data_IF_169582208913
#
_entry.id   IF_169582208913
#
_cell.length_a   1.000
_cell.length_b   1.000
_cell.length_c   1.000
_cell.angle_alpha   90.00
_cell.angle_beta   90.00
_cell.angle_gamma   90.00
#
_symmetry.space_group_name_H-M   'P 1'
#
loop_
_entity.id
_entity.type
_entity.pdbx_description
1 polymer ?
#
# COMPACT_ATOMS: atom_id res chain seq x y z
N UNK A 1 -14.62 6.76 8.14
CA UNK A 1 -14.69 8.18 7.42
C UNK A 1 -14.82 8.66 6.84
N UNK A 2 -15.42 8.27 5.25
CA UNK A 2 -16.52 8.60 4.24
C UNK A 2 -17.74 9.53 4.68
N UNK A 3 -18.67 8.13 5.89
CA UNK A 3 -19.51 8.48 6.36
C UNK A 3 -19.72 9.84 7.10
N UNK A 4 -18.52 9.90 8.03
CA UNK A 4 -18.11 11.27 8.86
C UNK A 4 -17.93 12.52 8.14
N UNK A 5 -17.39 12.31 7.31
CA UNK A 5 -17.10 13.73 6.07
C UNK A 5 -18.34 13.41 5.32
N UNK A 6 -19.44 13.25 5.83
CA UNK A 6 -20.45 13.46 4.85
C UNK A 6 -20.72 13.06 3.47
N UNK A 7 -19.26 12.15 2.69
CA UNK A 7 -18.83 11.91 1.35
C UNK A 7 -19.39 10.94 0.92
N UNK A 8 -20.33 10.43 -0.23
CA UNK A 8 -20.91 9.12 -0.75
C UNK A 8 -19.19 8.15 -0.58
N UNK A 9 -19.68 6.71 -0.07
CA UNK A 9 -18.34 6.04 -0.08
C UNK A 9 -17.75 5.09 -1.16
N UNK A 10 -18.74 5.96 -1.72
CA UNK A 10 -18.36 4.74 -3.46
C UNK A 10 -16.78 5.75 -3.80
N UNK A 11 -16.69 7.53 -3.60
CA UNK A 11 -15.81 8.13 -4.05
C UNK A 11 -14.57 7.86 -3.24
N UNK A 12 -14.22 8.37 -2.23
CA UNK A 12 -13.21 7.39 -1.53
C UNK A 12 -12.52 5.91 -1.62
N UNK A 13 -13.63 5.10 -2.11
CA UNK A 13 -13.49 3.58 -2.48
C UNK A 13 -12.68 3.50 -3.68
N UNK A 14 -13.39 4.21 -4.72
CA UNK A 14 -13.16 4.13 -6.03
C UNK A 14 -11.52 4.65 -6.20
N UNK A 15 -11.15 5.85 -5.48
CA UNK A 15 -9.57 6.76 -5.29
C UNK A 15 -9.15 5.83 -4.81
N UNK A 16 -9.51 4.88 -3.89
CA UNK A 16 -8.62 4.19 -2.96
C UNK A 16 -8.14 3.08 -3.45
N UNK A 17 -8.88 1.91 -4.60
CA UNK A 17 -8.66 1.29 -5.47
C UNK A 17 -7.68 1.46 -6.56
N UNK A 18 -8.24 2.30 -7.52
CA UNK A 18 -7.33 2.82 -8.19
C UNK A 18 -5.79 3.85 -7.92
N UNK A 19 -5.86 4.39 -6.50
CA UNK A 19 -4.60 4.49 -6.19
C UNK A 19 -3.99 3.56 -5.48
N UNK A 20 -4.16 2.25 -5.00
CA UNK A 20 -3.40 1.33 -4.46
C UNK A 20 -2.59 0.53 -6.15
N UNK A 21 -3.81 0.54 -6.59
CA UNK A 21 -2.98 -0.17 -8.30
C UNK A 21 -2.14 0.40 -9.38
N UNK A 22 -2.06 1.95 -8.89
CA UNK A 22 -0.95 2.63 -9.20
C UNK A 22 0.06 2.58 -8.69
N UNK A 23 0.12 2.62 -7.51
CA UNK A 23 1.13 2.68 -6.49
C UNK A 23 1.65 1.53 -6.47
N UNK A 24 0.91 0.24 -6.41
CA UNK A 24 1.66 -1.00 -7.01
C UNK A 24 3.23 -0.90 -7.98
N UNK A 25 2.61 0.18 -9.00
CA UNK A 25 4.20 0.15 -10.35
C UNK A 25 5.03 0.90 -9.78
N UNK A 26 4.66 1.81 -8.75
CA UNK A 26 5.45 2.75 -8.32
C UNK A 26 6.54 1.94 -6.38
N UNK A 27 6.33 0.88 -6.55
CA UNK A 27 6.79 0.39 -5.10
C UNK A 27 7.81 -0.43 -5.40
N UNK A 28 9.13 -0.23 -4.51
CA UNK A 28 10.20 -0.77 -5.29
C UNK A 28 10.71 -2.23 -4.42
N UNK A 29 9.44 -2.90 -4.26
CA UNK A 29 9.43 -4.17 -3.35
C UNK A 29 7.93 -4.85 -4.29
N UNK A 30 7.59 -4.39 -4.89
CA UNK A 30 6.68 -5.01 -5.92
C UNK A 30 7.26 -6.06 -7.31
N UNK A 31 7.10 -7.27 -7.24
CA UNK A 31 7.20 -8.23 -8.37
C UNK A 31 7.45 -7.55 -9.59
N UNK A 32 5.87 -6.99 -9.88
CA UNK A 32 5.93 -6.41 -11.52
C UNK A 32 7.56 -5.46 -11.52
N UNK A 33 7.77 -4.45 -10.80
CA UNK A 33 8.47 -3.49 -11.10
C UNK A 33 10.32 -4.61 -10.85
N UNK A 34 10.24 -5.24 -10.46
CA UNK A 34 11.26 -6.07 -10.20
C UNK A 34 11.60 -6.70 -11.30
N UNK A 35 10.28 -7.57 -11.93
CA UNK A 35 10.45 -8.32 -12.70
C UNK A 35 10.31 -7.70 -14.14
N UNK A 36 10.11 -5.97 -14.55
CA UNK A 36 10.06 -5.82 -15.46
C UNK A 36 11.89 -4.98 -15.49
N UNK A 37 12.51 -4.74 -14.22
CA UNK A 37 13.83 -4.36 -14.04
C UNK A 37 14.27 -5.27 -14.95
N UNK A 38 14.26 -6.82 -14.01
CA UNK A 38 15.12 -7.44 -14.89
C UNK A 38 15.05 -7.84 -16.24
N UNK A 39 13.93 -7.08 -17.00
CA UNK A 39 14.41 -7.56 -17.97
C UNK A 39 14.69 -5.95 -19.03
N UNK A 40 14.49 -5.13 -18.32
CA UNK A 40 15.82 -3.62 -19.03
C UNK A 40 16.90 -3.35 -18.48
N UNK A 41 17.57 -4.24 -17.35
CA UNK A 41 18.75 -3.74 -17.06
C UNK A 41 20.07 -4.65 -18.06
N UNK A 42 19.75 -5.82 -18.89
CA UNK A 42 20.22 -5.95 -19.92
C UNK A 42 20.30 -4.79 -21.42
N UNK A 43 19.40 -4.03 -21.17
CA UNK A 43 19.40 -2.84 -22.42
C UNK A 43 19.80 -1.47 -21.76
N UNK A 44 20.30 -1.73 -20.36
CA UNK A 44 21.15 -0.63 -20.41
C UNK A 44 20.50 0.77 -19.13
N UNK A 45 18.86 0.25 -19.17
CA UNK A 45 18.39 0.58 -17.99
C UNK A 45 18.41 0.30 -16.64
N UNK A 46 19.32 1.24 -15.89
CA UNK A 46 18.77 1.19 -14.44
C UNK A 46 18.03 0.75 -13.51
N UNK A 47 17.89 0.31 -12.50
CA UNK A 47 16.50 -0.32 -11.34
C UNK A 47 16.16 1.14 -10.93
N UNK A 48 17.34 2.34 -10.74
CA UNK A 48 16.55 3.37 -10.36
C UNK A 48 16.18 4.30 -11.26
N UNK A 49 16.86 4.18 -12.45
CA UNK A 49 16.03 4.95 -13.17
C UNK A 49 14.62 4.43 -13.81
N UNK A 50 14.36 3.19 -14.05
CA UNK A 50 12.83 2.87 -13.97
C UNK A 50 12.00 3.14 -12.66
N UNK A 51 12.69 2.79 -11.50
CA UNK A 51 12.11 3.25 -10.14
C UNK A 51 11.55 4.91 -10.60
N UNK A 52 12.52 5.86 -10.65
CA UNK A 52 12.32 6.63 -10.69
C UNK A 52 11.29 7.61 -11.85
N UNK A 53 11.10 7.28 -12.94
CA UNK A 53 10.07 6.98 -13.72
C UNK A 53 8.89 6.69 -13.49
N UNK A 54 8.61 5.71 -13.16
CA UNK A 54 7.42 4.83 -12.03
C UNK A 54 6.65 5.89 -11.06
N UNK A 55 7.47 6.08 -10.21
CA UNK A 55 7.05 7.18 -9.13
C UNK A 55 6.64 8.35 -9.73
N UNK A 56 7.72 8.79 -10.33
CA UNK A 56 6.77 10.19 -11.23
C UNK A 56 5.74 10.13 -11.91
N UNK A 57 5.37 9.44 -12.33
CA UNK A 57 4.06 8.79 -13.09
C UNK A 57 2.97 8.58 -12.70
N UNK A 58 3.06 7.70 -11.47
CA UNK A 58 2.75 7.66 -10.30
C UNK A 58 1.70 8.65 -9.59
N UNK A 59 2.98 9.72 -8.99
CA UNK A 59 2.23 11.27 -8.82
C UNK A 59 1.45 11.71 -9.69
N UNK A 60 2.15 12.02 -11.14
CA UNK A 60 1.35 12.36 -12.45
C UNK A 60 0.13 11.76 -12.25
N UNK A 61 -0.65 10.78 -12.17
CA UNK A 61 -1.53 9.84 -12.08
C UNK A 61 -2.31 10.39 -11.06
N UNK A 62 -1.82 10.49 -9.95
CA UNK A 62 -2.81 10.64 -8.92
C UNK A 62 -3.70 11.60 -8.72
N UNK A 63 -3.08 13.54 -9.07
CA UNK A 63 -3.27 14.33 -9.52
C UNK A 63 -5.23 14.12 -10.68
N UNK A 64 -5.05 13.57 -11.61
CA UNK A 64 -6.20 13.20 -11.94
C UNK A 64 -7.11 12.08 -11.72
N UNK A 65 -6.80 10.99 -10.85
CA UNK A 65 -7.52 10.42 -10.49
C UNK A 65 -8.17 11.06 -8.98
N UNK A 66 -7.51 12.09 -8.24
CA UNK A 66 -8.29 12.35 -7.30
C UNK A 66 -9.13 13.67 -7.30
N UNK A 67 -8.64 14.41 -9.02
CA UNK A 67 -9.91 15.04 -9.45
C UNK A 67 -11.39 14.80 -10.04
N UNK A 68 -10.97 13.45 -11.01
CA UNK A 68 -11.93 12.74 -11.47
C UNK A 68 -13.20 12.42 -10.25
N UNK A 69 -12.43 11.83 -9.31
CA UNK A 69 -13.25 11.25 -8.04
C UNK A 69 -14.11 12.23 -6.99
N UNK A 70 -13.10 13.29 -7.05
CA UNK A 70 -13.93 14.57 -5.86
C UNK A 70 -15.14 14.91 -7.10
N UNK A 71 -15.26 15.28 -8.58
CA UNK A 71 -16.43 15.43 -9.15
C UNK A 71 -17.67 14.20 -9.27
N UNK A 72 -17.14 13.47 -9.05
CA UNK A 72 -17.89 12.32 -9.90
C UNK A 72 -19.15 11.64 -8.36
N UNK A 73 -20.44 12.46 -9.15
CA UNK A 73 -21.41 12.08 -8.25
C UNK A 73 -22.15 13.07 -7.35
N UNK A 74 -22.87 12.82 -6.55
CA UNK A 74 -23.78 13.64 -5.63
C UNK A 74 -22.96 12.98 -4.18
N UNK A 75 -23.27 14.40 -3.59
CA UNK A 75 -22.41 13.94 -2.18
C UNK A 75 -23.70 13.36 -1.63
N UNK A 76 -22.97 12.46 -0.47
CA UNK A 76 -24.35 11.53 0.52
C UNK A 76 -25.34 12.57 0.63
N UNK A 77 -25.57 13.82 1.27
CA UNK A 77 -26.37 14.29 1.56
C UNK A 77 -27.78 14.51 1.13
N UNK A 78 -27.24 14.93 -0.79
CA UNK A 78 -28.09 15.06 -1.74
C UNK A 78 -28.46 13.65 -2.24
N UNK A 79 -28.63 12.81 -1.47
CA UNK A 79 -29.28 11.54 -1.98
C UNK A 79 -30.13 11.07 -1.13
N UNK A 80 -31.39 11.30 -2.03
CA UNK A 80 -32.93 10.68 -1.15
C UNK A 80 -32.70 9.71 -0.64
N UNK A 81 -32.16 8.23 -1.06
CA UNK A 81 -32.15 6.82 -0.59
C UNK A 81 -31.49 7.30 0.57
N UNK A 82 -30.34 7.87 0.88
CA UNK A 82 -29.77 7.86 2.06
C UNK A 82 -30.53 8.88 2.97
N UNK A 83 -31.15 10.03 2.49
CA UNK A 83 -31.98 10.26 3.51
C UNK A 83 -33.17 9.58 4.24
N UNK A 84 -33.72 9.20 3.31
CA UNK A 84 -34.65 7.77 3.67
C UNK A 84 -34.39 6.71 5.00
N UNK A 85 -33.31 6.68 4.32
CA UNK A 85 -32.41 5.43 5.35
C UNK A 85 -31.96 6.00 6.43
N UNK A 86 -31.83 7.41 6.59
CA UNK A 86 -31.51 7.92 8.27
C UNK A 86 -32.25 8.36 9.10
N UNK A 87 -33.78 8.57 8.08
CA UNK A 87 -34.62 8.82 9.17
C UNK A 87 -35.33 7.56 9.58
N UNK A 88 -35.83 6.15 9.12
CA UNK A 88 -36.02 5.14 9.55
C UNK A 88 -34.86 4.64 10.32
N UNK A 89 -33.36 4.86 10.86
CA UNK A 89 -32.77 4.75 11.24
C UNK A 89 -32.02 3.00 11.07
N UNK A 90 -32.16 3.05 9.66
CA UNK A 90 -31.62 1.40 9.12
C UNK A 90 -29.68 2.42 9.16
N UNK A 91 -29.32 3.44 9.33
CA UNK A 91 -27.70 3.69 9.17
C UNK A 91 -27.37 4.42 10.58
N UNK A 92 -26.53 2.65 11.00
CA UNK A 92 -25.73 3.41 12.22
C UNK A 92 -24.82 4.23 12.13
N UNK A 93 -25.00 5.15 13.05
CA UNK A 93 -24.04 6.02 13.45
C UNK A 93 -22.15 5.59 13.02
N UNK A 94 -22.14 6.59 12.22
CA UNK A 94 -20.63 6.05 11.55
C UNK A 94 -19.60 6.08 13.24
N UNK A 95 -18.47 5.14 13.87
CA UNK A 95 -17.91 5.53 15.00
C UNK A 95 -16.69 6.40 13.92
N UNK A 96 -16.26 7.24 15.03
CA UNK A 96 -15.49 8.22 14.82
C UNK A 96 -14.17 7.69 14.56
N UNK A 97 -12.67 8.05 13.68
CA UNK A 97 -11.67 7.26 14.13
C UNK A 97 -10.76 6.98 14.67
N UNK A 98 -11.09 8.29 16.06
CA UNK A 98 -11.24 8.21 17.40
C UNK A 98 -11.47 7.11 18.41
N UNK A 99 -12.86 6.17 17.65
CA UNK A 99 -13.17 5.23 18.75
C UNK A 99 -12.50 3.95 18.30
N UNK A 100 -11.85 3.97 17.45
CA UNK A 100 -10.78 2.87 17.13
C UNK A 100 -9.72 2.54 17.76
N UNK A 101 -9.83 1.25 18.42
CA UNK A 101 -8.66 1.00 19.41
C UNK A 101 -7.63 0.13 18.63
N UNK A 102 -6.48 1.30 18.64
CA UNK A 102 -5.46 0.53 17.95
C UNK A 102 -4.87 -0.70 18.62
N UNK A 103 -4.44 -1.89 18.38
CA UNK A 103 -4.25 -3.24 18.76
C UNK A 103 -2.79 -2.96 18.84
N UNK A 104 -2.67 -3.65 20.37
CA UNK A 104 -1.58 -3.85 20.73
C UNK A 104 -0.04 -4.32 19.68
N UNK A 105 0.66 -3.41 19.55
CA UNK A 105 1.86 -3.87 18.95
C UNK A 105 1.78 -3.13 17.06
N UNK A 106 0.40 -2.72 17.13
CA UNK A 106 0.26 -2.07 15.22
C UNK A 106 1.86 -1.32 15.02
N UNK A 107 1.70 0.11 16.35
CA UNK A 107 3.00 0.76 16.05
C UNK A 107 4.09 0.23 15.93
N UNK A 108 4.63 -0.71 16.31
CA UNK A 108 6.08 -1.32 16.10
C UNK A 108 5.81 -2.23 15.09
N UNK A 109 4.67 -2.62 14.74
CA UNK A 109 5.08 -3.56 13.14
C UNK A 109 4.95 -2.37 12.16
N UNK A 110 4.36 -1.04 12.03
CA UNK A 110 4.89 0.32 11.10
C UNK A 110 6.34 0.16 11.46
N UNK A 111 6.93 0.10 12.28
CA UNK A 111 8.44 0.41 12.11
C UNK A 111 9.12 -0.16 11.94
N UNK A 112 8.71 -1.65 12.37
CA UNK A 112 9.48 -3.07 11.66
C UNK A 112 9.13 -3.10 10.31
N UNK A 113 8.17 -2.47 9.77
CA UNK A 113 7.95 -2.73 7.90
C UNK A 113 8.67 -1.51 7.47
N UNK A 114 8.42 -0.49 8.15
CA UNK A 114 9.29 0.77 7.51
C UNK A 114 11.12 0.86 7.56
N UNK A 115 11.42 0.21 8.70
CA UNK A 115 12.93 0.09 8.32
C UNK A 115 13.30 -1.07 7.90
N UNK A 116 12.27 -2.54 7.73
CA UNK A 116 12.96 -2.91 6.59
C UNK A 116 12.45 -2.61 4.82
N UNK A 117 11.61 -2.02 4.94
CA UNK A 117 11.40 -0.92 3.12
C UNK A 117 12.77 -0.43 2.73
N UNK A 118 13.36 0.69 4.17
CA UNK A 118 14.87 1.59 4.52
C UNK A 118 15.88 0.34 3.90
N UNK A 119 15.96 -0.70 4.43
CA UNK A 119 16.32 -1.69 4.07
C UNK A 119 16.73 -2.39 2.67
N UNK A 120 15.95 -2.38 2.47
CA UNK A 120 15.38 -3.08 1.12
C UNK A 120 15.75 -2.41 -0.29
N UNK A 121 15.00 -0.92 0.08
CA UNK A 121 15.80 0.16 -1.16
C UNK A 121 17.08 0.25 -0.63
N UNK A 122 18.16 0.50 0.27
CA UNK A 122 19.35 0.63 0.52
C UNK A 122 20.39 -0.48 -0.04
N UNK A 123 19.79 -1.35 -0.05
CA UNK A 123 20.40 -2.90 -0.32
C UNK A 123 20.53 -3.02 -1.88
N UNK A 124 19.03 -1.98 -2.65
CA UNK A 124 18.74 -2.14 -4.09
C UNK A 124 19.63 -0.72 -4.65
N UNK A 125 19.92 0.22 -3.66
CA UNK A 125 21.17 1.16 -3.96
C UNK A 125 22.30 1.17 -4.16
N UNK A 126 22.80 0.44 -2.77
CA UNK A 126 24.15 -0.27 -2.87
C UNK A 126 24.69 -1.34 -4.21
N UNK A 127 23.74 -1.80 -4.30
CA UNK A 127 23.59 -3.44 -5.51
C UNK A 127 23.71 -2.83 -7.05
N UNK A 128 23.42 -1.75 -7.10
CA UNK A 128 22.55 -0.71 -8.47
C UNK A 128 23.98 -0.61 -9.30
N UNK A 129 23.71 -1.34 -10.81
CA UNK A 129 25.00 -0.86 -11.71
C UNK A 129 25.79 0.78 -11.81
N UNK A 130 24.64 1.66 -11.43
CA UNK A 130 25.36 3.11 -10.71
C UNK A 130 25.65 3.84 -9.66
N UNK A 131 26.01 2.68 -8.82
CA UNK A 131 26.31 3.29 -7.60
C UNK A 131 27.55 2.26 -7.19
N UNK A 132 27.47 1.26 -7.53
CA UNK A 132 29.05 0.33 -8.03
C UNK A 132 29.63 -0.46 -6.50
N UNK A 133 29.16 0.44 -5.28
CA UNK A 133 29.65 0.27 -4.40
C UNK A 133 29.69 -1.52 -4.05
N UNK A 134 28.61 -2.28 -4.58
CA UNK A 134 28.92 -3.71 -4.11
C UNK A 134 29.10 -4.34 -5.33
N UNK A 135 30.10 -4.51 -6.20
CA UNK A 135 30.42 -5.48 -7.12
C UNK A 135 29.89 -6.74 -7.39
N UNK A 136 30.02 -7.68 -6.10
CA UNK A 136 29.50 -9.11 -6.03
C UNK A 136 28.65 -9.09 -5.18
N UNK A 137 27.07 -8.87 -5.21
CA UNK A 137 26.17 -8.85 -3.99
C UNK A 137 26.12 -10.62 -3.18
N UNK A 138 25.95 -10.81 -2.39
CA UNK A 138 25.77 -12.01 -1.96
C UNK A 138 24.73 -12.77 -1.89
N UNK A 139 23.04 -12.00 -2.51
CA UNK A 139 21.88 -12.72 -2.78
C UNK A 139 21.76 -11.90 -3.96
N UNK A 140 21.45 -12.09 -5.27
CA UNK A 140 20.37 -11.52 -6.42
C UNK A 140 19.41 -10.66 -5.83
N UNK A 141 19.04 -9.56 -6.50
CA UNK A 141 18.05 -8.62 -5.92
C UNK A 141 16.83 -9.07 -5.30
N UNK A 142 16.08 -9.88 -6.35
CA UNK A 142 15.09 -10.72 -6.13
C UNK A 142 14.89 -11.42 -5.13
N UNK A 143 16.12 -12.30 -4.46
CA UNK A 143 16.18 -13.36 -3.29
C UNK A 143 16.08 -12.15 -2.41
N UNK A 144 17.49 -11.54 -2.24
CA UNK A 144 17.14 -10.51 -1.02
C UNK A 144 15.86 -9.87 -0.70
N UNK A 145 15.02 -9.34 -1.69
CA UNK A 145 13.81 -9.16 -1.31
C UNK A 145 12.93 -9.71 -1.14
N UNK A 146 12.78 -10.82 -1.74
CA UNK A 146 12.34 -12.05 -1.10
C UNK A 146 12.19 -12.68 0.70
N UNK A 147 13.89 -12.63 0.60
CA UNK A 147 14.16 -13.18 2.12
C UNK A 147 13.98 -11.96 2.97
N UNK A 148 14.10 -10.63 2.78
CA UNK A 148 13.83 -9.48 3.91
C UNK A 148 12.45 -9.24 3.86
N UNK A 149 11.29 -9.74 2.77
CA UNK A 149 10.29 -10.01 2.83
C UNK A 149 9.65 -10.63 4.10
N UNK A 150 10.47 -11.89 3.85
CA UNK A 150 9.41 -13.11 4.62
C UNK A 150 10.20 -12.98 5.97
N UNK A 151 11.52 -12.47 6.75
CA UNK A 151 11.99 -12.04 7.43
C UNK A 151 11.03 -10.87 8.20
N UNK A 152 10.86 -9.73 7.47
CA UNK A 152 10.33 -8.91 8.15
C UNK A 152 8.52 -9.48 8.69
N UNK A 153 7.81 -10.36 7.90
CA UNK A 153 6.75 -10.99 8.13
C UNK A 153 7.03 -11.88 9.23
N UNK A 154 8.09 -12.68 9.52
CA UNK A 154 8.22 -13.41 10.85
C UNK A 154 8.79 -12.68 12.29
N UNK A 155 9.33 -11.41 11.87
CA UNK A 155 9.61 -10.66 12.76
C UNK A 155 8.16 -9.77 13.27
N UNK A 156 7.57 -9.59 12.37
CA UNK A 156 6.27 -8.97 12.87
C UNK A 156 5.42 -9.65 13.59
N UNK A 157 5.55 -10.67 12.93
CA UNK A 157 4.61 -11.87 13.83
C UNK A 157 5.16 -12.76 15.21
N UNK A 158 6.11 -12.44 15.56
CA UNK A 158 7.46 -12.68 16.83
C UNK A 158 6.68 -11.72 17.73
N UNK A 159 7.67 -10.47 17.16
CA UNK A 159 6.97 -9.39 18.41
C UNK A 159 5.47 -8.98 18.75
N UNK A 160 4.75 -8.89 17.88
CA UNK A 160 3.35 -8.73 17.93
C UNK A 160 2.61 -9.82 18.48
N UNK A 161 3.06 -11.05 18.94
CA UNK A 161 2.59 -12.35 19.06
C UNK A 161 1.18 -12.70 18.70
N UNK A 162 0.58 -12.05 17.63
CA UNK A 162 -0.53 -12.48 17.01
C UNK A 162 -0.63 -13.97 16.99
N UNK A 163 -1.29 -14.97 17.12
CA UNK A 163 -1.25 -16.22 16.51
C UNK A 163 -1.92 -16.23 15.24
N UNK A 164 -0.88 -17.04 13.82
CA UNK A 164 -1.18 -17.34 13.18
C UNK A 164 -2.81 -17.40 12.43
N UNK A 165 -3.22 -18.08 13.59
CA UNK A 165 -4.71 -18.74 13.12
C UNK A 165 -5.46 -17.55 13.30
N UNK A 166 -5.37 -16.64 13.95
CA UNK A 166 -6.13 -15.70 13.58
C UNK A 166 -6.39 -14.88 12.54
N UNK A 167 -4.83 -14.63 12.07
CA UNK A 167 -4.84 -14.36 10.63
C UNK A 167 -5.30 -14.96 9.33
N UNK A 168 -5.21 -16.35 9.84
CA UNK A 168 -6.38 -17.22 8.82
C UNK A 168 -7.91 -17.26 9.00
N UNK A 169 -8.34 -17.02 10.78
CA UNK A 169 -9.94 -16.63 10.51
C UNK A 169 -10.34 -15.59 9.70
N UNK A 170 -9.57 -14.64 9.65
CA UNK A 170 -10.07 -13.50 9.64
C UNK A 170 -10.59 -13.53 8.05
N UNK A 171 -9.31 -13.98 7.03
CA UNK A 171 -9.74 -14.18 5.57
C UNK A 171 -10.90 -15.04 5.51
N UNK A 172 -11.40 -15.80 6.46
CA UNK A 172 -12.30 -16.87 6.42
C UNK A 172 -14.07 -16.55 6.77
N UNK A 173 -13.95 -15.24 7.59
CA UNK A 173 -14.62 -14.87 7.90
C UNK A 173 -15.38 -13.76 7.25
N UNK A 174 -14.58 -13.14 6.36
CA UNK A 174 -15.24 -11.98 5.21
C UNK A 174 -16.07 -12.67 3.92
N UNK A 175 -16.45 -13.73 4.23
CA UNK A 175 -17.25 -14.57 2.83
C UNK A 175 -18.85 -14.26 3.71
#
# INVERSE_FOLDING_TARGET
VAKVGKVRPSRPLSAAVVSSQIAIVASPISAAVVFVASMLEPKGVSYLQLLAVMILGTFLSIFPTAFVANHLGKDLEDDPVYRERMKLGAVATPKAAEDVETPRGARTSVWIFLVALLVIVGYSILTSSQVGLVSKPPLARNEAIMTMMLATAAIILLVTKVPAVDILNTQVRSE
#
